data_IF_816432762777
#
_entry.id   IF_816432762777
#
_cell.length_a   1.000
_cell.length_b   1.000
_cell.length_c   1.000
_cell.angle_alpha   90.00
_cell.angle_beta   90.00
_cell.angle_gamma   90.00
#
_symmetry.space_group_name_H-M   'P 1'
#
loop_
_entity.id
_entity.type
_entity.pdbx_description
1 polymer ?
#
# COMPACT_ATOMS: atom_id res chain seq x y z
N UNK A 1 15.67 -2.25 4.44
CA UNK A 1 15.69 -2.85 2.95
C UNK A 1 14.44 -3.79 2.15
N UNK A 2 14.67 -5.23 2.69
CA UNK A 2 13.52 -5.69 2.44
C UNK A 2 12.09 -5.70 3.14
N UNK A 3 11.43 -6.50 2.40
CA UNK A 3 10.23 -5.78 2.92
C UNK A 3 9.24 -7.07 2.73
N UNK A 4 8.53 -7.87 4.30
CA UNK A 4 7.93 -8.44 4.59
C UNK A 4 8.55 -9.88 3.83
N UNK A 5 7.57 -10.54 3.77
CA UNK A 5 7.78 -12.08 3.28
C UNK A 5 8.20 -12.09 1.97
N UNK A 6 8.00 -11.44 1.01
CA UNK A 6 8.65 -11.62 -0.40
C UNK A 6 10.43 -11.10 -0.14
N UNK A 7 10.80 -11.13 1.02
CA UNK A 7 12.32 -11.48 0.59
C UNK A 7 12.38 -13.09 0.29
N UNK A 8 11.50 -13.94 0.26
CA UNK A 8 11.65 -15.10 -0.35
C UNK A 8 12.66 -16.48 -0.11
N UNK A 9 13.37 -16.80 -0.62
CA UNK A 9 14.24 -18.16 0.17
C UNK A 9 14.93 -17.78 1.61
N UNK A 10 15.08 -16.57 1.74
CA UNK A 10 16.01 -16.83 3.02
C UNK A 10 15.11 -17.02 4.41
N UNK A 11 13.99 -17.01 4.41
CA UNK A 11 12.61 -17.79 4.80
C UNK A 11 12.61 -16.69 6.06
N UNK A 12 11.86 -17.07 7.32
CA UNK A 12 11.08 -16.63 8.96
C UNK A 12 12.03 -15.38 9.07
N UNK A 13 13.55 -15.57 9.16
CA UNK A 13 14.54 -15.10 10.19
C UNK A 13 14.90 -13.96 9.22
N UNK A 14 14.56 -13.77 8.10
CA UNK A 14 14.80 -12.67 7.37
C UNK A 14 13.32 -11.59 6.54
N UNK A 15 12.50 -12.19 7.04
CA UNK A 15 11.26 -11.58 6.39
C UNK A 15 10.86 -10.75 7.58
N UNK A 16 10.50 -9.63 7.45
CA UNK A 16 10.14 -8.38 8.60
C UNK A 16 8.90 -8.00 7.83
N UNK A 17 7.58 -8.66 9.03
CA UNK A 17 6.45 -9.14 8.92
C UNK A 17 6.13 -8.00 9.99
N UNK A 18 6.35 -7.34 10.80
CA UNK A 18 6.03 -6.75 11.67
C UNK A 18 6.93 -5.57 11.69
N UNK A 19 7.84 -5.00 11.21
CA UNK A 19 8.60 -4.12 11.07
C UNK A 19 8.33 -2.60 10.63
N UNK A 20 6.90 -3.02 9.38
CA UNK A 20 6.62 -1.91 9.27
C UNK A 20 5.53 -1.36 9.79
N UNK A 21 4.59 -2.53 10.48
CA UNK A 21 4.24 -1.70 11.72
C UNK A 21 4.44 -0.67 13.10
N UNK A 22 6.14 -1.29 13.32
CA UNK A 22 6.40 -0.61 14.32
C UNK A 22 6.86 1.03 13.58
N UNK A 23 7.35 1.04 12.57
CA UNK A 23 7.90 2.43 11.86
C UNK A 23 6.70 3.12 11.85
N UNK A 24 5.17 2.39 11.23
CA UNK A 24 4.40 3.53 11.16
C UNK A 24 3.90 3.93 12.59
N UNK A 25 3.94 2.89 13.57
CA UNK A 25 3.13 4.07 15.45
C UNK A 25 4.57 5.29 15.28
N UNK A 26 5.84 4.88 14.78
CA UNK A 26 6.63 6.03 15.19
C UNK A 26 5.99 7.42 14.17
N UNK A 27 5.10 7.01 13.34
CA UNK A 27 4.69 8.58 12.35
C UNK A 27 3.52 8.60 13.30
N UNK A 28 2.79 8.05 14.30
CA UNK A 28 1.86 9.20 14.99
C UNK A 28 2.62 9.01 16.42
N UNK A 29 3.96 9.21 16.61
CA UNK A 29 4.22 10.02 17.53
C UNK A 29 4.69 11.34 17.16
N UNK A 30 5.00 12.21 17.81
CA UNK A 30 5.43 13.71 17.82
C UNK A 30 6.91 14.00 18.40
N UNK A 31 8.19 14.71 18.40
CA UNK A 31 8.85 14.71 18.46
C UNK A 31 8.46 15.93 19.01
N UNK A 32 9.85 16.59 20.25
CA UNK A 32 9.67 18.17 21.10
C UNK A 32 9.56 19.30 19.87
N UNK A 33 9.61 19.15 18.47
CA UNK A 33 9.55 20.31 17.93
C UNK A 33 7.50 20.19 17.08
N UNK A 34 7.10 19.06 17.65
CA UNK A 34 5.96 19.00 17.19
C UNK A 34 5.41 18.22 15.36
N UNK A 35 6.86 17.92 14.98
CA UNK A 35 6.72 17.07 13.59
C UNK A 35 6.82 15.57 14.20
N UNK A 36 6.37 14.90 13.21
CA UNK A 36 6.45 13.47 13.17
C UNK A 36 7.65 12.73 13.73
N UNK A 37 7.96 12.10 14.70
CA UNK A 37 9.07 11.35 15.57
C UNK A 37 10.11 10.44 13.73
N UNK A 38 9.46 10.17 12.67
CA UNK A 38 9.75 9.76 11.72
C UNK A 38 8.48 9.71 10.09
N UNK A 39 9.85 9.58 9.31
CA UNK A 39 9.05 9.51 8.42
C UNK A 39 9.12 8.17 7.41
N UNK A 40 8.16 7.53 7.47
CA UNK A 40 8.19 6.03 6.90
C UNK A 40 7.45 5.89 5.61
N UNK A 41 8.70 5.41 4.24
CA UNK A 41 8.16 5.43 2.88
C UNK A 41 7.92 3.96 2.67
N UNK A 42 7.05 3.64 1.64
CA UNK A 42 6.94 2.49 1.00
C UNK A 42 6.71 2.48 -0.24
N UNK A 43 7.31 2.95 -1.58
CA UNK A 43 7.22 3.26 -2.52
C UNK A 43 6.38 1.64 -3.40
N UNK A 44 5.86 2.05 -4.23
CA UNK A 44 5.36 0.93 -4.85
C UNK A 44 6.14 0.49 -6.03
N UNK A 45 6.59 1.72 -6.50
CA UNK A 45 7.53 1.52 -7.97
C UNK A 45 8.79 2.21 -8.27
N UNK A 46 9.77 2.18 -9.42
CA UNK A 46 10.50 2.73 -9.51
C UNK A 46 10.14 4.35 -9.32
N UNK A 47 9.47 4.98 -9.95
CA UNK A 47 9.12 6.37 -9.81
C UNK A 47 8.86 6.97 -8.52
N UNK A 48 7.97 6.09 -7.89
CA UNK A 48 7.40 6.72 -6.57
C UNK A 48 9.44 6.25 -5.69
N UNK A 49 9.57 5.30 -5.84
CA UNK A 49 10.99 5.51 -5.03
C UNK A 49 11.58 6.77 -5.21
N UNK A 50 12.07 7.08 -6.78
CA UNK A 50 12.35 7.92 -6.74
C UNK A 50 11.96 9.42 -5.87
N UNK A 51 10.78 9.53 -5.68
CA UNK A 51 10.32 10.61 -5.22
C UNK A 51 10.13 10.44 -3.85
N UNK A 52 10.23 9.47 -3.10
CA UNK A 52 10.79 8.71 -1.98
C UNK A 52 12.34 9.42 -1.34
N UNK A 53 12.65 8.79 -2.73
CA UNK A 53 14.49 9.05 -2.25
C UNK A 53 14.48 11.25 -2.27
N UNK A 54 13.83 11.52 -2.96
CA UNK A 54 13.85 13.12 -2.90
C UNK A 54 13.17 13.57 -1.97
N UNK A 55 12.12 13.03 -1.31
CA UNK A 55 11.66 13.32 0.29
C UNK A 55 12.18 13.23 1.38
N UNK A 56 13.27 12.10 1.68
CA UNK A 56 14.03 11.81 2.57
C UNK A 56 15.32 12.56 2.39
N UNK A 57 15.71 13.24 1.38
CA UNK A 57 16.57 14.17 0.65
C UNK A 57 16.33 15.36 1.63
N UNK A 58 14.81 15.72 0.92
CA UNK A 58 14.51 17.34 1.30
C UNK A 58 14.20 16.76 3.22
N UNK A 59 14.05 15.98 3.81
CA UNK A 59 13.47 16.15 5.08
C UNK A 59 14.80 15.82 5.68
N UNK A 60 15.07 17.25 6.58
CA UNK A 60 15.49 17.21 7.60
C UNK A 60 15.99 17.58 8.90
N UNK A 61 14.37 17.28 9.34
CA UNK A 61 13.99 17.34 10.98
C UNK A 61 13.88 16.32 11.15
N UNK A 62 13.23 15.16 10.80
CA UNK A 62 12.69 13.73 11.40
C UNK A 62 13.76 12.31 10.52
N UNK A 63 13.53 11.50 11.02
CA UNK A 63 14.49 10.22 10.65
C UNK A 63 13.51 9.68 9.20
N UNK A 64 14.18 9.34 8.10
CA UNK A 64 13.45 8.18 7.56
C UNK A 64 13.88 7.89 7.21
N UNK A 65 12.36 6.55 6.97
CA UNK A 65 12.53 5.28 6.52
C UNK A 65 12.01 4.61 5.28
N UNK A 66 13.03 4.15 4.33
CA UNK A 66 12.60 3.92 3.22
C UNK A 66 12.49 1.89 3.20
N UNK A 67 11.82 1.43 2.82
CA UNK A 67 10.99 0.51 2.97
C UNK A 67 10.77 0.13 1.59
N UNK A 68 11.94 -0.86 1.22
CA UNK A 68 12.22 -0.91 -0.61
C UNK A 68 12.04 -2.65 -0.40
N UNK A 69 11.43 -3.00 -2.01
CA UNK A 69 11.27 -4.29 -1.85
C UNK A 69 12.36 -5.19 -2.47
N UNK A 70 12.80 -6.32 -2.26
CA UNK A 70 14.18 -7.26 -3.01
C UNK A 70 13.41 -7.62 -3.95
N UNK A 71 12.43 -8.45 -4.08
CA UNK A 71 12.01 -8.35 -5.82
C UNK A 71 11.61 -7.11 -6.80
N UNK A 72 12.19 -7.95 -8.10
CA UNK A 72 11.52 -6.63 -9.36
C UNK A 72 10.05 -6.65 -9.18
N UNK A 73 10.26 -5.17 -9.72
CA UNK A 73 8.88 -4.51 -9.28
C UNK A 73 8.31 -3.75 -10.56
N UNK A 74 7.42 -3.72 -11.21
CA UNK A 74 6.80 -3.39 -12.26
C UNK A 74 6.53 -2.17 -12.22
N UNK A 75 7.12 -1.17 -13.39
CA UNK A 75 6.11 0.53 -12.99
C UNK A 75 4.44 0.12 -12.99
N UNK A 76 3.65 0.93 -12.16
CA UNK A 76 2.27 1.50 -12.22
C UNK A 76 2.00 2.10 -13.42
N UNK A 77 0.63 1.75 -13.57
CA UNK A 77 0.21 2.33 -15.02
C UNK A 77 -0.09 3.59 -14.79
N UNK A 78 0.40 4.77 -15.98
CA UNK A 78 0.12 6.02 -15.62
C UNK A 78 -0.96 6.33 -16.90
N UNK A 79 -1.41 7.85 -16.76
CA UNK A 79 -2.04 8.26 -17.85
C UNK A 79 -1.50 9.14 -18.84
N UNK A 80 -0.13 9.68 -18.09
CA UNK A 80 0.78 10.83 -18.38
C UNK A 80 2.51 10.25 -18.66
N UNK A 81 3.14 10.99 -17.96
CA UNK A 81 4.61 10.76 -17.61
C UNK A 81 4.35 9.91 -15.75
N UNK A 82 4.72 8.58 -15.83
CA UNK A 82 4.74 7.83 -14.29
C UNK A 82 5.57 8.54 -13.51
N UNK A 83 6.36 9.29 -13.65
CA UNK A 83 7.21 10.23 -12.94
C UNK A 83 6.08 11.72 -12.05
N UNK A 84 5.65 12.48 -13.25
CA UNK A 84 5.05 13.10 -13.03
C UNK A 84 3.44 12.66 -12.15
N UNK A 85 3.15 11.61 -12.07
CA UNK A 85 2.25 11.22 -11.22
C UNK A 85 2.57 10.41 -10.09
N UNK A 86 3.24 9.91 -9.70
CA UNK A 86 4.12 9.55 -8.72
C UNK A 86 4.70 10.96 -7.58
N UNK A 87 4.88 11.99 -7.92
CA UNK A 87 5.02 13.16 -7.42
C UNK A 87 3.87 13.57 -6.60
N UNK A 88 2.39 12.60 -6.98
CA UNK A 88 1.38 13.09 -6.00
C UNK A 88 1.53 12.55 -4.49
N UNK A 89 2.85 11.45 -4.42
CA UNK A 89 2.90 10.80 -3.30
C UNK A 89 3.37 11.06 -2.61
N UNK A 90 3.93 12.39 -2.56
CA UNK A 90 4.40 13.46 -1.31
C UNK A 90 3.25 13.97 -0.59
N UNK A 91 2.17 13.71 -0.88
CA UNK A 91 0.99 13.41 0.20
C UNK A 91 0.86 12.43 0.79
N UNK A 92 1.05 11.53 0.83
CA UNK A 92 1.16 10.32 1.69
C UNK A 92 0.34 9.02 0.95
N UNK A 93 -0.75 9.51 0.32
CA UNK A 93 -1.46 8.63 -0.62
C UNK A 93 -2.00 9.41 -1.74
N UNK A 94 -2.16 8.95 -2.62
CA UNK A 94 -3.18 9.18 -4.18
C UNK A 94 -3.39 8.08 -4.52
N UNK A 95 -4.54 8.76 -5.65
CA UNK A 95 -4.81 7.46 -6.71
C UNK A 95 -4.09 7.06 -7.65
N UNK A 96 -3.91 6.03 -8.00
CA UNK A 96 -2.71 5.64 -8.87
C UNK A 96 -3.73 5.34 -10.69
N UNK A 97 -5.08 4.32 -10.00
CA UNK A 97 -6.07 3.93 -10.90
C UNK A 97 -7.63 3.90 -10.74
N UNK A 98 -8.29 4.28 -11.45
CA UNK A 98 -9.56 4.48 -11.20
C UNK A 98 -10.92 3.46 -12.57
N UNK A 99 -11.23 3.00 -12.47
CA UNK A 99 -12.07 1.86 -12.88
C UNK A 99 -13.45 2.59 -13.17
N UNK A 100 -13.44 3.78 -13.41
CA UNK A 100 -15.07 4.51 -13.90
C UNK A 100 -15.19 5.12 -12.95
N UNK A 101 -16.58 6.20 -12.84
CA UNK A 101 -16.78 7.61 -12.38
C UNK A 101 -16.92 7.02 -10.93
N UNK A 102 -17.80 5.59 -10.88
CA UNK A 102 -18.27 5.64 -9.08
C UNK A 102 -18.07 4.38 -8.67
N UNK A 103 -16.92 4.07 -8.21
CA UNK A 103 -16.22 3.15 -7.48
C UNK A 103 -16.39 2.25 -6.54
N UNK A 104 -17.30 1.09 -6.41
CA UNK A 104 -17.72 0.37 -5.59
C UNK A 104 -17.29 -0.52 -4.19
N UNK A 105 -15.91 0.03 -4.78
CA UNK A 105 -14.50 -0.37 -3.72
C UNK A 105 -13.64 0.29 -3.67
N UNK A 106 -12.81 0.92 -2.67
CA UNK A 106 -11.49 1.67 -2.37
C UNK A 106 -10.22 0.75 -2.65
N UNK A 107 -9.13 0.07 -2.85
CA UNK A 107 -8.61 -1.01 -3.19
C UNK A 107 -7.38 -0.13 -2.29
N UNK A 108 -6.74 0.10 -1.27
CA UNK A 108 -5.77 0.38 -0.44
C UNK A 108 -3.91 -0.21 -0.56
N UNK A 109 -3.17 -0.34 -0.79
CA UNK A 109 -2.19 -0.92 -0.30
C UNK A 109 -0.81 0.08 -0.38
N UNK A 110 0.64 -0.50 -0.13
CA UNK A 110 1.91 0.79 0.05
C UNK A 110 2.57 -0.99 -0.47
N UNK A 111 3.60 -0.34 -1.44
CA UNK A 111 4.65 -1.03 -1.79
C UNK A 111 4.21 -1.98 -3.28
N UNK A 112 4.69 -3.02 -2.67
CA UNK A 112 4.61 -4.21 -4.05
C UNK A 112 2.93 -4.36 -4.36
N UNK A 113 2.31 -4.20 -3.46
CA UNK A 113 0.87 -4.82 -3.35
C UNK A 113 0.03 -3.73 -4.09
N UNK A 114 0.24 -3.03 -4.34
CA UNK A 114 -0.72 -2.12 -5.45
C UNK A 114 -0.09 -2.96 -6.39
N UNK A 115 0.72 -3.00 -7.03
CA UNK A 115 0.30 -3.87 -8.33
C UNK A 115 -0.47 -5.18 -8.17
N UNK A 116 -0.27 -5.47 -7.59
CA UNK A 116 -1.36 -7.15 -6.88
C UNK A 116 -2.78 -6.45 -6.91
N UNK A 117 -2.91 -4.71 -6.55
CA UNK A 117 -4.74 -4.32 -6.05
C UNK A 117 -5.03 -4.59 -7.96
N UNK A 118 -3.61 -3.72 -8.89
CA UNK A 118 -4.72 -3.19 -9.82
C UNK A 118 -4.61 -4.45 -10.76
N UNK A 119 -3.96 -5.35 -10.89
CA UNK A 119 -4.57 -6.82 -11.26
C UNK A 119 -5.80 -7.25 -10.33
N UNK A 120 -6.13 -7.43 -9.29
CA UNK A 120 -7.25 -7.62 -8.97
C UNK A 120 -8.60 -6.81 -9.59
N UNK A 121 -8.39 -5.43 -9.44
CA UNK A 121 -9.04 -4.49 -9.84
C UNK A 121 -9.38 -4.34 -11.49
N UNK A 122 -8.25 -4.64 -12.20
CA UNK A 122 -9.20 -5.44 -13.91
C UNK A 122 -9.80 -6.65 -14.01
N UNK A 123 -9.64 -7.33 -13.21
CA UNK A 123 -10.83 -8.87 -12.72
C UNK A 123 -11.77 -8.58 -12.30
N UNK A 124 -11.43 -7.55 -11.53
CA UNK A 124 -13.02 -6.77 -10.76
C UNK A 124 -13.95 -6.50 -12.22
N UNK A 125 -13.31 -5.23 -12.60
CA UNK A 125 -14.17 -4.43 -14.06
C UNK A 125 -14.31 -6.27 -15.03
N UNK A 126 -13.31 -6.43 -15.22
CA UNK A 126 -13.91 -7.51 -16.67
C UNK A 126 -15.00 -8.62 -16.69
N UNK A 127 -14.96 -9.34 -15.02
CA UNK A 127 -15.41 -10.52 -14.85
C UNK A 127 -16.88 -9.99 -14.05
N UNK A 128 -16.81 -8.74 -13.57
CA UNK A 128 -18.26 -8.75 -12.73
C UNK A 128 -19.00 -6.87 -12.97
N UNK A 129 -17.99 -6.25 -14.15
CA UNK A 129 -18.32 -4.96 -13.78
C UNK A 129 -18.30 -4.09 -12.80
N UNK A 130 -17.46 -4.54 -12.07
CA UNK A 130 -17.21 -3.92 -10.85
C UNK A 130 -16.32 -2.85 -11.01
N UNK A 131 -16.87 -1.33 -10.68
CA UNK A 131 -15.70 -0.23 -10.88
C UNK A 131 -15.02 -0.22 -9.29
N UNK A 132 -13.87 0.16 -9.43
CA UNK A 132 -12.88 0.26 -8.34
C UNK A 132 -11.44 1.54 -8.52
N UNK A 133 -11.17 1.76 -7.19
CA UNK A 133 -9.97 2.89 -7.27
C UNK A 133 -9.36 2.18 -6.46
N UNK A 134 -7.99 2.43 -7.18
CA UNK A 134 -6.71 1.96 -6.35
C UNK A 134 -5.95 2.65 -6.11
N UNK A 135 -5.42 2.99 -4.71
CA UNK A 135 -4.97 3.88 -4.17
C UNK A 135 -3.57 3.51 -3.33
N UNK A 136 -2.15 3.78 -4.03
CA UNK A 136 -0.72 3.83 -3.20
C UNK A 136 -0.63 4.62 -2.14
N UNK A 137 -0.47 4.16 -0.82
CA UNK A 137 -0.43 4.78 0.40
C UNK A 137 1.06 4.76 0.82
N UNK A 138 1.91 5.18 0.77
CA UNK A 138 3.41 5.36 0.70
C UNK A 138 3.54 5.55 2.01
N UNK A 139 2.64 6.45 2.56
CA UNK A 139 2.80 7.05 4.30
C UNK A 139 1.47 7.34 4.89
N UNK A 140 1.48 6.83 5.71
CA UNK A 140 -0.09 7.08 6.48
C UNK A 140 -0.08 8.88 7.24
N UNK A 141 0.93 8.75 7.83
CA UNK A 141 1.23 10.35 8.85
C UNK A 141 0.53 11.24 8.35
N UNK A 142 1.81 11.07 6.83
CA UNK A 142 1.33 12.33 5.87
C UNK A 142 -0.11 12.60 5.03
N UNK A 143 -0.43 11.57 4.85
CA UNK A 143 -1.97 10.85 4.39
C UNK A 143 -2.49 11.42 5.50
N UNK A 144 -2.62 11.53 6.91
CA UNK A 144 -3.33 11.94 7.99
C UNK A 144 -2.92 13.75 8.18
N UNK A 145 -1.67 14.31 7.18
CA UNK A 145 -1.92 15.78 7.97
C UNK A 145 -2.72 16.88 6.40
N UNK A 146 -3.09 16.20 5.38
CA UNK A 146 -4.17 16.65 4.41
C UNK A 146 -5.16 16.97 4.84
N UNK A 147 -5.64 18.08 4.16
CA UNK A 147 -6.51 18.31 4.54
C UNK A 147 -8.18 17.19 3.80
N UNK A 148 -9.00 17.37 5.06
CA UNK A 148 -10.01 16.63 4.89
C UNK A 148 -10.66 16.43 3.17
N UNK A 149 -10.90 17.49 2.91
CA UNK A 149 -11.38 17.33 1.42
C UNK A 149 -10.58 16.31 0.53
N UNK A 150 -9.09 16.22 0.70
CA UNK A 150 -8.46 15.67 -0.14
C UNK A 150 -8.35 14.12 0.60
N UNK A 151 -8.13 13.81 2.35
CA UNK A 151 -8.60 12.50 2.14
C UNK A 151 -9.88 11.86 1.75
N UNK A 152 -10.82 12.59 1.93
CA UNK A 152 -12.12 12.20 1.13
C UNK A 152 -12.32 11.96 -0.44
N UNK A 153 -11.85 12.82 -1.05
CA UNK A 153 -11.12 12.60 -2.57
C UNK A 153 -10.56 11.34 -2.67
N UNK A 154 -9.60 10.88 -2.04
CA UNK A 154 -8.46 9.47 -2.04
C UNK A 154 -9.13 8.13 -1.51
N UNK A 155 -9.75 8.24 -0.07
CA UNK A 155 -10.38 7.58 0.63
C UNK A 155 -11.97 7.87 1.15
N UNK A 156 -13.00 8.14 0.16
CA UNK A 156 -13.84 8.50 0.63
C UNK A 156 -14.44 7.29 1.69
N UNK A 157 -15.15 7.77 2.60
CA UNK A 157 -15.43 7.23 4.64
C UNK A 157 -16.57 6.42 3.27
N UNK A 158 -17.73 6.45 2.65
CA UNK A 158 -19.05 5.72 2.27
C UNK A 158 -18.52 5.00 1.41
N UNK A 159 -17.74 4.45 0.90
CA UNK A 159 -17.07 3.31 0.21
C UNK A 159 -16.34 2.20 0.54
N UNK A 160 -16.95 0.99 0.81
CA UNK A 160 -16.15 -0.17 0.93
C UNK A 160 -14.37 0.09 0.81
N UNK A 161 -14.27 -0.37 2.09
CA UNK A 161 -11.99 -0.46 1.71
C UNK A 161 -12.00 -1.95 1.95
N UNK A 162 -10.94 -2.35 0.94
CA UNK A 162 -9.98 -3.71 0.93
C UNK A 162 -8.73 -2.91 1.18
N UNK A 163 -7.87 -3.59 2.25
CA UNK A 163 -6.58 -2.93 2.38
C UNK A 163 -6.04 -4.56 2.19
N UNK A 164 -4.73 -4.34 1.21
CA UNK A 164 -3.59 -5.32 0.94
C UNK A 164 -2.40 -5.21 1.30
N UNK A 165 -1.67 -5.84 2.52
CA UNK A 165 -0.03 -5.52 2.92
C UNK A 165 0.41 -6.78 3.20
N UNK A 166 1.74 -6.95 2.69
CA UNK A 166 2.25 -8.14 2.78
C UNK A 166 2.86 -7.97 4.58
N UNK A 167 2.80 -7.40 5.53
CA UNK A 167 2.97 -7.45 6.79
C UNK A 167 1.70 -7.25 7.82
N UNK A 168 1.72 -6.86 8.95
CA UNK A 168 0.40 -7.30 9.40
C UNK A 168 -0.35 -6.63 9.18
N UNK A 169 -1.83 -7.16 9.55
CA UNK A 169 -3.18 -5.97 8.99
C UNK A 169 -2.96 -4.81 9.67
N UNK A 170 -2.52 -4.98 10.97
CA UNK A 170 -2.40 -3.48 11.50
C UNK A 170 -2.19 -2.24 10.91
N UNK A 171 -1.16 -2.40 9.91
CA UNK A 171 -0.76 -1.72 9.19
C UNK A 171 -1.40 -0.48 8.25
N UNK A 172 -2.60 -1.11 7.92
CA UNK A 172 -3.31 -0.66 7.29
C UNK A 172 -4.51 -0.19 7.83
N UNK A 173 -5.35 -0.54 9.20
CA UNK A 173 -6.31 0.07 10.42
C UNK A 173 -6.59 1.42 10.05
N UNK A 174 -5.71 2.02 9.79
CA UNK A 174 -6.41 3.46 10.30
C UNK A 174 -6.97 4.12 8.99
N UNK A 175 -6.12 3.24 7.71
CA UNK A 175 -6.28 3.78 6.38
C UNK A 175 -7.62 2.94 5.79
N UNK A 176 -8.20 1.66 6.27
CA UNK A 176 -9.32 0.79 5.95
C UNK A 176 -10.16 1.19 6.64
N UNK A 177 -10.00 1.64 8.04
CA UNK A 177 -10.77 1.69 9.04
C UNK A 177 -11.87 0.14 9.43
N UNK A 178 -12.79 -0.10 10.04
CA UNK A 178 -13.31 -0.73 10.86
C UNK A 178 -14.53 -1.77 10.16
N UNK A 179 -14.79 -1.22 9.13
CA UNK A 179 -16.18 -1.70 8.17
C UNK A 179 -15.06 -2.22 7.02
N UNK A 180 -13.90 -1.86 6.76
CA UNK A 180 -13.34 -2.43 5.57
C UNK A 180 -13.23 -3.79 6.11
N UNK A 181 -11.72 -4.60 4.79
CA UNK A 181 -11.18 -5.97 4.88
C UNK A 181 -10.13 -5.87 4.76
N UNK A 182 -9.10 -5.91 5.36
CA UNK A 182 -7.48 -5.81 5.28
C UNK A 182 -7.21 -7.71 5.19
N UNK A 183 -6.42 -7.83 3.93
CA UNK A 183 -5.68 -9.11 3.48
C UNK A 183 -4.06 -8.91 3.91
N UNK A 184 -3.82 -9.43 4.88
CA UNK A 184 -2.10 -8.77 5.39
C UNK A 184 -1.54 -10.98 6.03
N UNK A 185 -0.47 -10.71 6.38
CA UNK A 185 0.56 -11.68 6.57
C UNK A 185 0.36 -11.37 8.56
N UNK A 186 -0.12 -12.32 9.25
CA UNK A 186 -0.35 -12.28 10.62
C UNK A 186 0.52 -13.32 11.53
N UNK A 187 1.28 -13.70 10.43
CA UNK A 187 2.60 -14.90 11.02
C UNK A 187 3.62 -14.68 10.53
N UNK A 188 4.48 -15.24 11.04
CA UNK A 188 6.13 -15.26 10.52
C UNK A 188 5.85 -15.73 8.93
N UNK A 189 6.91 -15.72 8.18
CA UNK A 189 6.79 -16.40 6.72
C UNK A 189 7.27 -17.65 6.37
N UNK A 190 7.67 -18.25 5.23
CA UNK A 190 8.23 -19.28 4.74
C UNK A 190 9.43 -19.15 3.98
N UNK A 191 10.22 -20.48 4.08
CA UNK A 191 11.56 -20.12 3.29
C UNK A 191 10.83 -20.82 1.54
N UNK A 192 10.88 -19.75 0.50
CA UNK A 192 10.10 -20.73 -0.82
C UNK A 192 10.64 -19.58 -1.66
N UNK A 193 10.88 -19.56 -3.03
CA UNK A 193 10.65 -18.48 -3.98
C UNK A 193 9.59 -17.37 -3.65
N UNK A 194 9.95 -15.76 -3.92
CA UNK A 194 8.84 -14.91 -3.97
C UNK A 194 7.49 -15.64 -4.16
N UNK A 195 7.63 -16.15 -5.87
CA UNK A 195 6.17 -16.29 -6.45
C UNK A 195 5.31 -17.32 -5.69
N UNK A 196 6.19 -18.38 -5.19
CA UNK A 196 5.35 -19.72 -4.34
C UNK A 196 4.85 -18.82 -3.17
N UNK A 197 5.29 -18.00 -2.33
CA UNK A 197 4.91 -17.36 -1.33
C UNK A 197 3.68 -16.44 -1.74
N UNK A 198 3.97 -15.71 -2.64
CA UNK A 198 2.32 -15.12 -3.18
C UNK A 198 1.51 -15.85 -3.81
N UNK A 199 1.17 -16.87 -4.00
CA UNK A 199 0.61 -17.96 -3.78
C UNK A 199 -0.21 -18.54 -2.80
N UNK A 200 0.99 -18.94 -2.02
CA UNK A 200 0.50 -19.69 -0.87
C UNK A 200 -0.14 -18.34 0.68
N UNK A 201 0.24 -17.35 0.27
CA UNK A 201 -0.35 -16.50 1.02
C UNK A 201 -1.55 -15.51 0.43
N UNK A 202 -1.83 -15.45 -0.71
CA UNK A 202 -2.78 -15.39 -1.11
C UNK A 202 -2.57 -13.62 -1.47
N UNK A 203 -1.44 -13.62 -2.02
CA UNK A 203 -0.88 -11.99 -3.06
C UNK A 203 -0.66 -12.50 -4.52
N UNK A 204 -1.89 -12.84 -5.09
CA UNK A 204 -2.07 -13.03 -6.24
C UNK A 204 -3.37 -12.01 -6.75
N UNK A 205 -3.52 -11.83 -7.99
CA UNK A 205 -4.72 -10.69 -8.47
C UNK A 205 -5.88 -11.43 -8.16
N UNK A 206 -6.25 -13.11 -8.68
CA UNK A 206 -7.31 -13.77 -8.69
C UNK A 206 -7.46 -14.13 -7.14
N UNK A 207 -6.75 -14.29 -6.11
CA UNK A 207 -7.10 -14.59 -5.09
C UNK A 207 -7.87 -12.86 -4.11
N UNK A 208 -7.16 -11.95 -4.48
CA UNK A 208 -7.66 -10.46 -4.24
C UNK A 208 -9.36 -10.85 -4.79
N UNK A 209 -9.05 -10.69 -5.68
CA UNK A 209 -10.12 -10.35 -6.80
C UNK A 209 -11.35 -11.26 -5.84
N UNK A 210 -11.16 -12.33 -5.67
CA UNK A 210 -12.28 -13.35 -4.87
C UNK A 210 -12.70 -13.15 -3.63
N UNK A 211 -11.67 -12.49 -2.84
CA UNK A 211 -11.44 -11.77 -1.45
C UNK A 211 -12.98 -10.55 -1.50
N UNK A 212 -12.51 -9.51 -2.37
CA UNK A 212 -13.09 -8.55 -2.31
C UNK A 212 -14.92 -8.80 -2.77
N UNK A 213 -14.73 -9.93 -4.15
CA UNK A 213 -16.18 -10.63 -4.30
C UNK A 213 -17.14 -11.15 -2.96
N UNK A 214 -16.39 -11.90 -2.15
CA UNK A 214 -16.59 -11.94 -1.10
C UNK A 214 -17.48 -11.05 -0.02
N UNK A 215 -16.34 -9.71 0.27
CA UNK A 215 -16.30 -9.02 0.96
C UNK A 215 -17.78 -7.63 0.66
N UNK A 216 -18.03 -8.22 -1.30
CA UNK A 216 -19.35 -6.98 -1.17
C UNK A 216 -20.34 -8.17 -1.75
N UNK A 217 -20.22 -9.40 -1.52
CA UNK A 217 -21.26 -10.35 -1.34
C UNK A 217 -21.65 -10.37 -2.69
N UNK A 218 -20.74 -10.57 -4.20
CA UNK A 218 -21.05 -11.01 -5.02
C UNK A 218 -20.51 -12.27 -5.62
#
# INVERSE_FOLDING_TARGET
THDAFRVGEDGPTHQPIEHEAQLRLLEKMQNHAGKMSMLALRPADAAETSVAWKMAMENTETPTALVLSRQNINDLPAVTDRYTEALKAEKGAYIVQKNGENPKVILIASGSEVATLIDAAKLLLERKGIASQVVSAISEGLFRQQPTAYQEEVIPASTPHFGLTAGLSVTLEGLVGCNGKIHGVNHFGYSAPAKVLDEKFGFTGEFVYNEICEMLGK
#
